data_IF_015176768069
#
_entry.id   IF_015176768069
#
_cell.length_a   1.000
_cell.length_b   1.000
_cell.length_c   1.000
_cell.angle_alpha   90.00
_cell.angle_beta   90.00
_cell.angle_gamma   90.00
#
_symmetry.space_group_name_H-M   'P 1'
#
loop_
_entity.id
_entity.type
_entity.pdbx_description
1 polymer ?
#
# COMPACT_ATOMS: atom_id res chain seq x y z
N UNK A 1 3.98 4.97 -24.42
CA UNK A 1 2.88 4.21 -23.78
C UNK A 1 1.59 4.70 -24.09
N UNK A 2 0.02 4.55 -24.10
CA UNK A 2 -0.63 5.28 -23.96
C UNK A 2 -1.71 5.19 -22.86
N UNK A 3 -2.53 6.70 -22.51
CA UNK A 3 -3.12 6.32 -21.43
C UNK A 3 -4.32 5.30 -21.47
N UNK A 4 -4.42 4.87 -22.07
CA UNK A 4 -5.33 3.70 -22.20
C UNK A 4 -4.67 2.52 -21.63
N UNK A 5 -3.56 2.19 -21.95
CA UNK A 5 -2.68 1.05 -21.81
C UNK A 5 -2.48 1.21 -20.11
N UNK A 6 -2.16 2.36 -19.66
CA UNK A 6 -2.12 2.79 -17.72
C UNK A 6 -3.78 2.50 -17.60
N UNK A 7 -4.55 3.28 -17.91
CA UNK A 7 -5.86 2.90 -17.25
C UNK A 7 -6.47 1.48 -17.26
N UNK A 8 -6.39 0.78 -18.40
CA UNK A 8 -6.83 -0.75 -18.45
C UNK A 8 -6.25 -1.69 -17.46
N UNK A 9 -4.94 -1.15 -17.23
CA UNK A 9 -4.15 -2.22 -16.76
C UNK A 9 -4.59 -1.76 -14.97
N UNK A 10 -4.48 -0.92 -13.99
CA UNK A 10 -5.07 -0.09 -13.10
C UNK A 10 -6.30 -0.63 -12.93
N UNK A 11 -7.53 -1.14 -14.37
CA UNK A 11 -8.80 -1.56 -14.05
C UNK A 11 -8.35 -2.77 -13.81
N UNK A 12 -7.53 -3.51 -14.66
CA UNK A 12 -7.53 -5.32 -14.54
C UNK A 12 -6.75 -5.59 -13.15
N UNK A 13 -6.30 -4.73 -12.42
CA UNK A 13 -5.12 -5.13 -11.27
C UNK A 13 -6.50 -4.95 -10.19
N UNK A 14 -7.68 -3.96 -10.29
CA UNK A 14 -8.39 -3.80 -9.25
C UNK A 14 -9.26 -4.73 -9.30
N UNK A 15 -9.79 -5.31 -10.75
CA UNK A 15 -11.08 -6.00 -11.08
C UNK A 15 -10.47 -7.27 -11.14
N UNK A 16 -8.97 -7.88 -10.87
CA UNK A 16 -8.45 -9.19 -10.81
C UNK A 16 -9.12 -10.24 -9.98
N UNK A 17 -9.00 -9.71 -8.50
CA UNK A 17 -9.49 -10.43 -7.36
C UNK A 17 -11.46 -10.71 -7.82
N UNK A 18 -11.84 -10.25 -8.48
CA UNK A 18 -12.88 -10.26 -8.42
C UNK A 18 -13.70 -10.97 -10.11
N UNK A 19 -12.36 -10.62 -10.82
CA UNK A 19 -12.62 -11.54 -11.93
C UNK A 19 -12.77 -12.98 -12.16
N UNK A 20 -11.27 -13.05 -10.90
CA UNK A 20 -11.13 -14.81 -10.27
C UNK A 20 -12.46 -15.48 -9.73
N UNK A 21 -13.44 -14.38 -8.69
CA UNK A 21 -14.11 -15.22 -7.93
C UNK A 21 -14.97 -14.75 -9.20
N UNK A 22 -15.61 -14.48 -10.00
CA UNK A 22 -16.79 -14.47 -11.09
C UNK A 22 -16.10 -15.65 -11.85
N UNK A 23 -15.05 -15.71 -12.40
CA UNK A 23 -14.71 -16.60 -13.45
C UNK A 23 -14.77 -17.87 -13.04
N UNK A 24 -14.80 -18.14 -11.66
CA UNK A 24 -14.96 -19.31 -11.04
C UNK A 24 -16.33 -19.99 -10.46
N UNK A 25 -17.47 -19.19 -10.42
CA UNK A 25 -18.56 -19.16 -10.23
C UNK A 25 -19.20 -19.38 -11.84
N UNK A 26 -18.77 -18.53 -12.75
CA UNK A 26 -19.45 -19.00 -13.94
C UNK A 26 -19.31 -20.06 -15.28
N UNK A 27 -18.16 -20.39 -14.66
CA UNK A 27 -17.65 -21.75 -15.29
C UNK A 27 -18.19 -22.96 -14.80
N UNK A 28 -18.95 -23.25 -13.81
CA UNK A 28 -19.87 -24.15 -13.75
C UNK A 28 -20.78 -24.40 -14.62
N UNK A 29 -20.52 -25.34 -15.52
CA UNK A 29 -22.25 -26.03 -16.25
C UNK A 29 -23.21 -26.63 -15.04
N UNK A 30 -24.03 -26.14 -14.86
CA UNK A 30 -25.47 -26.20 -13.99
C UNK A 30 -25.28 -28.02 -13.52
N UNK A 31 -25.24 -28.98 -14.37
CA UNK A 31 -24.94 -30.86 -14.23
C UNK A 31 -23.50 -30.87 -13.12
N UNK A 32 -22.87 -30.27 -13.45
CA UNK A 32 -21.70 -30.95 -12.92
C UNK A 32 -20.51 -29.61 -12.28
N UNK A 33 -20.67 -29.13 -10.63
CA UNK A 33 -19.88 -27.76 -10.34
C UNK A 33 -18.68 -28.46 -10.31
N UNK A 34 -17.66 -27.69 -10.66
CA UNK A 34 -16.28 -27.98 -10.17
C UNK A 34 -15.68 -28.18 -8.51
N UNK A 35 -16.80 -26.97 -8.38
CA UNK A 35 -16.56 -27.02 -6.80
C UNK A 35 -17.98 -27.27 -6.01
N UNK A 36 -18.26 -28.27 -5.05
CA UNK A 36 -19.64 -28.51 -4.11
C UNK A 36 -20.48 -27.06 -3.40
N UNK A 37 -21.41 -26.93 -3.84
CA UNK A 37 -21.88 -25.60 -3.34
C UNK A 37 -21.34 -25.56 -1.69
N UNK A 38 -21.94 -26.44 -1.11
CA UNK A 38 -21.03 -26.08 0.10
C UNK A 38 -19.88 -25.69 0.66
N UNK A 39 -18.69 -25.76 -0.76
CA UNK A 39 -17.77 -25.27 -0.66
C UNK A 39 -17.46 -23.96 -1.41
N UNK A 40 -18.43 -23.24 -1.58
CA UNK A 40 -18.26 -21.91 -2.44
C UNK A 40 -18.09 -20.59 -1.29
N UNK A 41 -18.46 -21.02 -0.45
CA UNK A 41 -17.92 -19.43 0.17
C UNK A 41 -16.65 -19.58 0.97
N UNK A 42 -16.34 -21.06 1.24
CA UNK A 42 -14.82 -20.90 1.23
C UNK A 42 -13.78 -20.69 0.15
N UNK A 43 -14.02 -21.26 -1.26
CA UNK A 43 -13.13 -20.65 -2.38
C UNK A 43 -13.60 -19.31 -2.44
N UNK A 44 -14.62 -18.72 -2.05
CA UNK A 44 -14.78 -16.98 -2.45
C UNK A 44 -13.70 -16.07 -1.38
N UNK A 45 -13.68 -16.92 -0.32
CA UNK A 45 -12.75 -16.48 0.92
C UNK A 45 -10.93 -16.67 -0.13
N UNK A 46 -10.56 -17.58 -0.03
CA UNK A 46 -9.67 -17.97 -0.26
C UNK A 46 -9.12 -17.52 -1.67
N UNK A 47 -10.32 -17.54 -2.86
CA UNK A 47 -9.58 -17.01 -4.31
C UNK A 47 -9.58 -14.80 -3.56
N UNK A 48 -10.11 -14.04 -2.57
CA UNK A 48 -10.19 -13.25 -2.38
C UNK A 48 -8.80 -12.75 -1.63
N UNK A 49 -8.46 -13.56 -0.69
CA UNK A 49 -6.99 -13.63 -0.32
C UNK A 49 -5.61 -13.56 -0.66
N UNK A 50 -6.05 -14.54 -2.05
CA UNK A 50 -5.05 -14.74 -3.03
C UNK A 50 -4.93 -13.30 -4.23
N UNK A 51 -6.28 -13.09 -4.28
CA UNK A 51 -5.87 -11.60 -5.01
C UNK A 51 -5.73 -10.53 -4.48
N UNK A 52 -6.19 -10.29 -2.96
CA UNK A 52 -5.13 -9.33 -1.95
C UNK A 52 -4.22 -9.34 -2.07
N UNK A 53 -4.03 -11.03 -1.93
CA UNK A 53 -2.01 -10.74 -2.01
C UNK A 53 -1.05 -10.79 -3.11
N UNK A 54 -1.68 -10.71 -4.19
CA UNK A 54 -1.53 -10.65 -5.80
C UNK A 54 -1.40 -8.94 -6.24
N UNK A 55 -2.66 -8.34 -5.54
CA UNK A 55 -2.44 -6.82 -5.73
C UNK A 55 -1.32 -5.87 -5.21
N UNK A 56 -1.12 -6.88 -3.99
CA UNK A 56 -0.07 -6.14 -2.53
C UNK A 56 1.67 -6.51 -3.14
N UNK A 57 1.35 -7.74 -4.17
CA UNK A 57 2.57 -7.44 -4.71
C UNK A 57 2.94 -6.31 -5.56
N UNK A 58 1.96 -5.77 -6.30
CA UNK A 58 2.56 -5.10 -7.18
C UNK A 58 2.59 -3.32 -6.39
N UNK A 59 1.65 -3.25 -5.64
CA UNK A 59 1.52 -2.09 -4.27
C UNK A 59 2.63 -2.02 -3.79
N UNK A 60 3.19 -2.97 -3.65
CA UNK A 60 5.08 -2.47 -2.69
C UNK A 60 5.97 -3.71 -3.18
N UNK A 61 6.33 -2.87 -4.41
CA UNK A 61 7.78 -3.69 -5.20
C UNK A 61 8.85 -3.84 -4.07
N UNK A 62 8.93 -5.09 -4.20
CA UNK A 62 10.64 -5.42 -3.79
C UNK A 62 11.51 -4.60 -4.77
N UNK A 63 12.29 -3.51 -4.94
CA UNK A 63 13.27 -2.98 -5.84
C UNK A 63 14.22 -2.03 -5.05
N UNK A 64 15.35 -1.83 -5.82
CA UNK A 64 16.27 -0.65 -4.92
C UNK A 64 15.40 0.67 -5.13
N UNK A 65 16.13 1.46 -4.50
CA UNK A 65 15.25 2.34 -4.00
C UNK A 65 16.33 3.46 -4.37
N UNK A 66 16.17 3.63 -5.34
CA UNK A 66 17.17 5.07 -6.51
C UNK A 66 16.92 6.50 -5.33
N UNK A 67 18.25 6.80 -5.46
CA UNK A 67 17.78 8.54 -4.77
C UNK A 67 17.38 9.52 -5.86
N UNK A 68 15.85 10.09 -5.94
CA UNK A 68 15.42 10.84 -6.58
C UNK A 68 15.22 12.24 -5.74
N UNK A 69 15.21 13.04 -6.49
CA UNK A 69 14.57 14.34 -6.25
C UNK A 69 13.00 14.72 -6.37
N UNK A 70 12.44 15.88 -5.65
CA UNK A 70 11.15 16.23 -5.37
C UNK A 70 10.58 16.35 -6.71
N UNK A 71 11.52 17.26 -7.39
CA UNK A 71 10.92 17.63 -8.59
C UNK A 71 10.63 16.74 -10.33
N UNK A 72 11.72 15.34 -10.07
CA UNK A 72 12.33 14.52 -10.73
C UNK A 72 11.05 13.76 -10.41
N UNK A 73 10.09 13.37 -9.38
CA UNK A 73 9.33 12.58 -8.90
C UNK A 73 7.80 13.17 -9.20
N UNK A 74 7.38 14.66 -8.95
CA UNK A 74 6.22 15.35 -9.59
C UNK A 74 6.40 15.18 -10.74
N UNK A 75 7.45 15.20 -11.63
CA UNK A 75 7.35 15.18 -13.30
C UNK A 75 6.74 13.54 -14.17
N UNK A 76 6.84 12.29 -12.80
CA UNK A 76 6.25 11.17 -13.01
C UNK A 76 4.96 11.13 -13.08
N UNK A 77 4.65 11.16 -14.60
CA UNK A 77 2.97 11.31 -14.28
C UNK A 77 2.23 9.87 -14.20
N UNK A 78 2.73 8.94 -14.72
CA UNK A 78 2.76 7.61 -14.80
C UNK A 78 2.48 6.98 -13.57
N UNK A 79 2.33 7.43 -12.56
CA UNK A 79 2.21 6.75 -10.91
C UNK A 79 1.08 6.69 -10.32
N UNK A 80 0.46 5.21 -10.44
CA UNK A 80 -0.93 5.00 -9.55
C UNK A 80 -0.79 4.11 -8.38
N UNK A 81 -1.82 4.03 -7.69
CA UNK A 81 -1.96 3.01 -6.05
C UNK A 81 -1.07 1.83 -6.19
N UNK A 82 -0.94 1.59 -7.40
CA UNK A 82 -0.59 -0.21 -7.66
C UNK A 82 0.63 -0.21 -8.38
N UNK A 83 1.32 1.40 -9.14
CA UNK A 83 2.66 1.55 -9.87
C UNK A 83 3.04 2.47 -9.32
N UNK A 84 3.35 2.12 -8.27
CA UNK A 84 4.22 3.05 -6.67
C UNK A 84 5.55 3.13 -7.52
N UNK A 85 6.17 4.16 -7.52
CA UNK A 85 7.95 4.44 -7.88
C UNK A 85 8.76 4.64 -6.43
N UNK A 86 9.76 3.02 -6.91
CA UNK A 86 10.33 3.09 -5.28
C UNK A 86 11.47 4.10 -5.21
N UNK A 87 12.13 4.79 -4.37
CA UNK A 87 12.66 6.17 -4.17
C UNK A 87 13.08 6.40 -2.89
N UNK A 88 14.13 6.69 -2.95
CA UNK A 88 15.03 7.72 -1.49
C UNK A 88 15.05 9.06 -2.09
N UNK A 89 14.44 9.79 -0.72
CA UNK A 89 14.59 11.51 -1.24
C UNK A 89 15.24 11.91 0.05
N UNK A 90 15.88 12.47 0.13
CA UNK A 90 16.16 13.91 1.28
C UNK A 90 15.88 15.06 1.24
N UNK A 91 15.36 15.33 2.18
CA UNK A 91 15.84 16.83 2.57
C UNK A 91 15.06 16.99 4.16
N UNK A 92 14.06 18.30 4.30
CA UNK A 92 14.48 18.86 5.80
C UNK A 92 13.30 18.74 6.03
N UNK A 93 12.52 18.26 7.08
CA UNK A 93 11.40 18.81 7.06
C UNK A 93 10.63 19.95 7.58
N UNK A 94 9.85 20.33 7.11
CA UNK A 94 8.57 21.78 6.82
C UNK A 94 7.74 22.10 8.12
N UNK A 95 7.45 20.64 7.94
CA UNK A 95 5.89 20.78 8.53
C UNK A 95 5.31 19.43 8.99
N UNK A 96 4.09 19.53 9.56
CA UNK A 96 3.45 18.41 10.14
C UNK A 96 1.78 18.78 9.21
N UNK A 97 1.25 17.57 8.81
CA UNK A 97 -0.10 17.53 8.17
C UNK A 97 0.07 18.18 7.41
N UNK A 98 -1.53 17.91 6.58
CA UNK A 98 -2.37 18.82 6.05
C UNK A 98 -3.17 20.10 6.22
N UNK A 99 -2.79 21.26 6.18
CA UNK A 99 -3.37 22.71 6.71
C UNK A 99 -5.15 22.33 7.05
N UNK A 100 -5.19 22.10 8.07
CA UNK A 100 -6.63 22.03 9.23
C UNK A 100 -6.92 20.42 9.47
N UNK A 101 -5.77 19.48 9.60
CA UNK A 101 -6.11 18.33 9.84
C UNK A 101 -5.07 18.10 11.30
N UNK A 102 -5.00 18.35 12.71
CA UNK A 102 -4.78 18.52 13.55
C UNK A 102 -4.03 17.53 14.21
N UNK A 103 -4.33 16.25 13.33
CA UNK A 103 -3.80 14.83 14.17
C UNK A 103 -2.98 14.00 12.52
N UNK A 104 -2.77 14.83 12.12
CA UNK A 104 -2.07 13.55 11.00
C UNK A 104 -0.76 13.58 11.20
N UNK A 105 -0.43 12.50 10.67
CA UNK A 105 1.42 11.97 11.06
C UNK A 105 2.02 12.40 10.29
N UNK A 106 1.12 12.65 9.20
CA UNK A 106 1.89 13.47 7.72
C UNK A 106 3.14 14.31 7.95
N UNK A 107 4.02 14.40 7.02
CA UNK A 107 5.31 14.93 7.49
C UNK A 107 5.53 15.99 6.02
N UNK A 108 5.83 16.87 6.09
CA UNK A 108 6.08 17.79 4.54
C UNK A 108 7.78 17.81 4.77
N UNK A 109 8.12 16.82 3.45
CA UNK A 109 9.37 17.16 3.06
C UNK A 109 9.66 18.01 2.21
N UNK A 110 11.36 19.12 2.28
CA UNK A 110 11.06 19.77 1.21
C UNK A 110 13.13 19.57 1.02
N UNK A 111 13.07 19.10 -0.31
CA UNK A 111 14.68 19.47 -0.77
C UNK A 111 14.68 20.74 -1.87
N UNK A 112 15.94 20.78 -2.51
CA UNK A 112 16.30 22.03 -3.29
C UNK A 112 15.41 22.39 -4.48
N UNK A 113 14.65 21.16 -4.73
CA UNK A 113 13.83 21.46 -6.11
C UNK A 113 12.39 21.25 -5.65
N UNK A 114 11.97 21.34 -4.50
CA UNK A 114 10.77 21.35 -4.03
C UNK A 114 10.38 20.90 -3.12
N UNK A 115 8.64 20.26 -2.86
CA UNK A 115 7.95 20.05 -1.45
C UNK A 115 7.43 18.88 -2.14
N UNK A 116 7.41 18.15 -0.98
CA UNK A 116 6.54 16.78 -0.90
C UNK A 116 6.22 16.25 0.37
N UNK A 117 4.70 15.80 0.17
CA UNK A 117 4.21 14.86 1.21
C UNK A 117 4.30 13.82 1.76
N UNK A 118 4.96 13.35 2.91
CA UNK A 118 5.27 11.84 3.58
C UNK A 118 4.49 11.52 4.39
N UNK A 119 3.67 10.16 4.08
CA UNK A 119 2.96 9.49 4.76
C UNK A 119 3.36 8.01 5.51
N UNK A 120 3.22 8.92 6.61
CA UNK A 120 4.03 7.62 7.75
C UNK A 120 2.48 6.98 8.52
N UNK A 121 2.08 5.97 8.07
CA UNK A 121 1.10 4.75 8.49
C UNK A 121 2.04 4.18 9.64
N UNK A 122 0.86 3.62 10.50
CA UNK A 122 1.51 2.82 11.00
C UNK A 122 0.10 1.80 11.34
N UNK A 123 0.17 0.25 11.71
CA UNK A 123 -0.68 -0.71 11.62
C UNK A 123 -2.13 -0.30 12.25
N UNK A 124 -1.95 0.05 13.23
CA UNK A 124 -2.81 0.26 14.56
C UNK A 124 -3.09 1.90 14.16
N UNK A 125 -4.46 2.69 14.09
CA UNK A 125 -4.68 3.78 14.40
C UNK A 125 -4.15 4.53 15.71
N UNK A 126 -4.42 3.87 17.15
CA UNK A 126 -3.53 4.27 18.26
C UNK A 126 -2.64 4.37 17.92
N UNK A 127 -1.28 3.96 17.53
CA UNK A 127 0.03 3.92 17.55
C UNK A 127 0.30 5.31 16.88
N UNK A 128 -0.52 5.57 15.04
CA UNK A 128 -0.18 7.19 14.74
C UNK A 128 -0.59 8.09 15.49
N UNK A 129 -1.70 7.98 15.83
CA UNK A 129 -1.98 8.85 17.29
C UNK A 129 -1.31 9.48 18.73
N UNK A 130 -0.58 8.16 19.05
CA UNK A 130 0.06 8.52 20.17
C UNK A 130 1.10 8.90 19.59
N UNK A 131 1.70 8.39 18.23
CA UNK A 131 3.28 9.01 17.75
C UNK A 131 3.13 10.40 17.47
N UNK A 132 2.26 10.59 16.97
CA UNK A 132 1.65 12.39 15.75
C UNK A 132 1.69 12.89 17.40
N UNK A 133 1.41 12.57 18.61
CA UNK A 133 1.00 13.44 19.49
C UNK A 133 2.33 13.37 19.88
N UNK A 134 3.12 12.59 20.73
CA UNK A 134 4.51 12.98 21.47
C UNK A 134 5.48 13.13 20.34
N UNK A 135 5.71 13.14 19.01
CA UNK A 135 6.93 13.02 17.89
C UNK A 135 6.91 13.70 17.24
N UNK A 136 5.44 14.47 16.74
CA UNK A 136 5.79 14.91 15.45
C UNK A 136 6.64 16.32 15.43
N UNK A 137 5.90 17.07 16.37
CA UNK A 137 7.12 18.69 16.73
C UNK A 137 8.38 18.21 16.38
N UNK A 138 8.93 17.15 17.01
CA UNK A 138 10.52 17.09 17.17
C UNK A 138 11.12 16.84 16.15
N UNK A 139 10.53 16.53 14.88
CA UNK A 139 10.99 16.46 13.53
C UNK A 139 10.91 17.57 12.78
N UNK A 140 10.48 18.64 13.31
CA UNK A 140 10.35 19.75 12.28
C UNK A 140 11.78 20.65 12.10
N UNK A 141 12.23 20.80 11.31
CA UNK A 141 13.80 21.52 10.77
C UNK A 141 14.73 20.57 10.62
N UNK A 142 14.39 19.27 10.80
CA UNK A 142 15.39 18.24 11.11
C UNK A 142 15.48 17.50 9.36
N UNK A 143 17.46 17.44 9.38
CA UNK A 143 16.85 16.87 7.77
C UNK A 143 16.61 15.26 8.09
N UNK A 144 16.26 14.91 6.76
CA UNK A 144 15.85 13.28 7.00
C UNK A 144 16.20 12.77 5.52
N UNK A 145 16.45 11.47 5.78
CA UNK A 145 16.36 10.39 4.52
C UNK A 145 15.50 9.68 4.57
N UNK A 146 14.32 9.77 3.63
CA UNK A 146 13.16 8.95 3.58
C UNK A 146 13.81 7.71 1.96
N UNK A 147 12.97 6.43 2.17
CA UNK A 147 12.59 5.24 1.51
C UNK A 147 11.45 4.93 1.74
N UNK A 148 11.04 4.83 0.06
CA UNK A 148 9.22 4.60 -0.05
C UNK A 148 8.96 4.54 -1.01
N UNK A 149 7.63 4.35 -1.22
CA UNK A 149 6.96 4.22 -2.81
C UNK A 149 6.56 5.26 -3.16
N UNK A 150 6.86 6.38 -3.93
CA UNK A 150 6.29 7.51 -4.22
C UNK A 150 4.88 6.87 -5.13
N UNK A 151 3.87 8.04 -4.88
CA UNK A 151 2.39 7.52 -5.32
C UNK A 151 1.95 8.99 -5.59
N UNK A 152 0.76 9.21 -6.29
CA UNK A 152 -0.11 10.23 -6.78
C UNK A 152 -1.69 9.98 -6.86
N UNK A 153 -1.64 9.64 -5.69
CA UNK A 153 -3.58 9.88 -5.70
C UNK A 153 -3.81 9.66 -4.37
N UNK A 154 -4.60 10.85 -3.95
CA UNK A 154 -5.57 12.15 -5.00
C UNK A 154 -4.29 13.25 -4.67
N UNK A 155 -3.04 13.22 -4.02
CA UNK A 155 -2.34 14.20 -4.52
C UNK A 155 -0.87 13.37 -4.18
N UNK A 156 0.09 14.02 -4.78
CA UNK A 156 1.43 13.20 -5.03
C UNK A 156 2.18 13.38 -3.58
N UNK A 157 2.62 11.96 -3.07
CA UNK A 157 3.06 11.46 -1.80
C UNK A 157 3.56 10.54 -1.73
N UNK A 158 4.64 10.27 -0.70
CA UNK A 158 5.51 9.73 -0.31
C UNK A 158 4.78 8.35 0.62
N UNK A 159 4.65 7.22 0.67
CA UNK A 159 4.43 6.22 1.49
C UNK A 159 5.44 5.65 2.69
N UNK A 160 5.95 5.81 3.79
CA UNK A 160 7.20 5.49 4.18
C UNK A 160 7.64 4.18 4.29
N UNK A 161 8.58 3.70 3.75
CA UNK A 161 9.12 2.23 4.18
C UNK A 161 9.82 2.33 5.13
N UNK A 162 11.03 3.28 5.48
CA UNK A 162 11.92 3.79 6.21
C UNK A 162 12.09 5.45 6.47
N UNK A 163 12.32 5.99 7.28
CA UNK A 163 13.50 7.14 7.46
C UNK A 163 14.29 7.13 8.65
N UNK A 164 15.80 7.92 8.09
CA UNK A 164 16.89 7.72 9.22
C UNK A 164 16.74 9.47 9.31
N UNK A 165 16.75 9.43 11.01
CA UNK A 165 17.18 10.47 11.64
C UNK A 165 18.17 10.92 12.47
N UNK A 166 18.84 11.82 12.35
CA UNK A 166 20.22 11.67 13.00
C UNK A 166 20.94 10.47 13.51
N UNK A 167 21.07 9.81 12.43
CA UNK A 167 21.96 8.33 12.15
C UNK A 167 20.82 7.52 12.58
N UNK A 168 19.75 7.67 13.41
CA UNK A 168 18.73 6.45 13.84
C UNK A 168 17.70 6.14 12.65
N UNK A 169 17.63 4.98 12.01
CA UNK A 169 16.72 4.33 11.36
C UNK A 169 15.67 3.84 12.01
N UNK A 170 13.86 4.43 11.07
CA UNK A 170 12.75 3.57 11.38
C UNK A 170 12.03 3.06 10.33
N UNK A 171 11.75 2.35 10.84
CA UNK A 171 10.68 1.50 9.88
C UNK A 171 9.03 1.61 10.08
N UNK A 172 8.65 1.92 8.91
CA UNK A 172 7.11 1.42 8.71
C UNK A 172 6.95 -0.19 8.46
N UNK A 173 5.56 -0.76 9.37
CA UNK A 173 5.30 -2.19 9.12
C UNK A 173 4.32 -2.61 8.79
N UNK A 174 3.51 -1.13 8.05
CA UNK A 174 2.43 -1.29 7.50
C UNK A 174 2.48 -2.25 6.80
N UNK A 175 3.12 -2.49 5.55
CA UNK A 175 3.11 -3.29 4.44
C UNK A 175 3.13 -4.90 4.88
N UNK A 176 4.13 -5.02 6.21
CA UNK A 176 3.85 -5.81 6.50
C UNK A 176 2.91 -6.62 7.06
N UNK A 177 1.89 -5.70 7.82
CA UNK A 177 1.10 -6.00 8.42
C UNK A 177 -0.33 -6.34 6.82
N UNK A 178 -0.07 -5.81 5.91
CA UNK A 178 -1.23 -5.93 5.05
C UNK A 178 -1.16 -7.13 4.32
N UNK A 179 0.29 -8.07 4.23
CA UNK A 179 0.99 -8.81 3.60
C UNK A 179 0.05 -10.04 4.64
N UNK A 180 0.46 -9.92 6.34
CA UNK A 180 -0.02 -10.72 6.85
C UNK A 180 -1.65 -11.13 6.65
N UNK A 181 -2.51 -9.62 6.83
CA UNK A 181 -3.63 -9.93 6.81
C UNK A 181 -4.21 -10.82 5.80
N UNK A 182 -3.54 -10.62 4.15
CA UNK A 182 -4.12 -11.66 3.21
C UNK A 182 -3.18 -12.82 3.72
N UNK A 183 -2.34 -12.68 3.85
CA UNK A 183 -2.19 -14.66 4.15
C UNK A 183 -2.99 -15.17 5.18
N UNK A 184 -3.48 -14.69 6.78
CA UNK A 184 -4.74 -15.17 7.32
C UNK A 184 -6.40 -15.09 6.32
N UNK A 185 -6.33 -14.09 5.70
CA UNK A 185 -7.62 -14.54 4.51
C UNK A 185 -7.72 -15.74 3.77
N UNK A 186 -6.22 -15.96 3.34
CA UNK A 186 -6.06 -17.29 2.28
C UNK A 186 -6.10 -18.36 3.36
N UNK A 187 -5.21 -18.56 4.42
CA UNK A 187 -5.45 -19.46 5.33
C UNK A 187 -6.49 -20.18 5.55
N UNK A 188 -7.65 -18.53 5.94
CA UNK A 188 -8.83 -19.47 6.50
C UNK A 188 -9.92 -19.78 5.49
N UNK A 189 -9.71 -19.58 3.86
CA UNK A 189 -10.49 -20.52 3.25
C UNK A 189 -9.97 -21.07 3.01
N UNK A 190 -8.65 -21.73 2.85
CA UNK A 190 -8.21 -23.60 2.88
C UNK A 190 -8.80 -24.01 4.17
N UNK A 191 -8.61 -23.80 5.72
CA UNK A 191 -9.24 -24.31 6.55
C UNK A 191 -10.60 -24.30 6.50
N UNK A 192 -11.76 -23.46 6.27
CA UNK A 192 -13.03 -23.69 5.67
C UNK A 192 -13.21 -25.00 4.73
N UNK A 193 -12.40 -24.71 3.56
CA UNK A 193 -12.56 -25.49 2.38
C UNK A 193 -11.94 -27.18 3.26
N UNK A 194 -11.45 -27.15 4.13
CA UNK A 194 -10.84 -28.32 4.85
C UNK A 194 -11.99 -29.04 5.57
N UNK A 195 -13.27 -28.10 6.17
CA UNK A 195 -13.63 -28.18 7.05
C UNK A 195 -13.07 -27.99 8.67
N UNK A 196 -12.21 -27.81 8.37
CA UNK A 196 -11.34 -27.26 10.06
C UNK A 196 -12.19 -26.33 10.98
N UNK A 197 -12.44 -25.57 10.12
CA UNK A 197 -13.57 -24.83 10.77
C UNK A 197 -15.03 -24.36 10.06
N UNK A 198 -16.15 -24.39 11.19
CA UNK A 198 -17.19 -24.61 11.08
C UNK A 198 -18.02 -23.31 11.30
N UNK A 199 -18.84 -22.95 9.99
CA UNK A 199 -19.55 -21.78 9.69
C UNK A 199 -20.86 -22.18 10.19
#
# INVERSE_FOLDING_TARGET
>A
ESYWDEFVHDIIMILFPWLLIIGFFLVPTYDNPIIPPEHWFSAVVFLFGLGYLYKLYFRYPNSIYPEMSVDTLLQQVKVSDIRPIPCTVRGTVRGKGIPGYVFSDDLVLQDDTGIIFLDHRQPLAIWEWIWGWMRGDSMVGKDITVQGWYRRSPMPYIEINNFTVEGKTRRSYLWIFRYLTGIVITLIGVMLFAGLIII
#
